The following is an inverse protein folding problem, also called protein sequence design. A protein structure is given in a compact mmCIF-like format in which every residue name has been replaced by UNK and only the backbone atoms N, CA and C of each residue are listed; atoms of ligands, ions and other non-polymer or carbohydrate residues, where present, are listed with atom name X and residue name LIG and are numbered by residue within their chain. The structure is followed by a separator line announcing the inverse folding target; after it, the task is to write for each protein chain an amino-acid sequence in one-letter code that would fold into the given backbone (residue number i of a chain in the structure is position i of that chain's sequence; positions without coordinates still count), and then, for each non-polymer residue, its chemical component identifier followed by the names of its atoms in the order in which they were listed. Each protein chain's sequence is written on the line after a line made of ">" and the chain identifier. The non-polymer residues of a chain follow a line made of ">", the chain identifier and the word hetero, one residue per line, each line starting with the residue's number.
data_IF_024813184398
#
_entry.id   IF_024813184398
#
_cell.length_a   1.000
_cell.length_b   1.000
_cell.length_c   1.000
_cell.angle_alpha   90.00
_cell.angle_beta   90.00
_cell.angle_gamma   90.00
#
_symmetry.space_group_name_H-M   'P 1'
#
loop_
_entity.id
_entity.type
_entity.pdbx_description
1 polymer ?
#
# COMPACT_ATOMS: atom_id res chain seq x y z
N UNK A 1 -4.65 72.01 62.59
CA UNK A 1 -3.82 72.36 61.42
C UNK A 1 -3.92 70.96 60.18
N UNK A 2 -5.01 71.36 59.59
CA UNK A 2 -5.63 70.02 58.19
C UNK A 2 -5.06 68.47 58.52
N UNK A 3 -5.73 67.83 58.67
CA UNK A 3 -5.72 65.89 58.43
C UNK A 3 -6.01 65.58 56.91
N UNK A 4 -5.33 65.28 55.93
CA UNK A 4 -5.38 64.78 54.80
C UNK A 4 -5.11 63.21 55.04
N UNK A 5 -6.64 62.39 54.99
CA UNK A 5 -6.68 61.35 54.71
C UNK A 5 -7.08 61.42 53.08
N UNK A 6 -6.28 60.57 52.65
CA UNK A 6 -6.66 59.90 50.96
C UNK A 6 -5.74 58.31 50.88
N UNK A 7 -6.95 57.65 50.57
CA UNK A 7 -7.25 56.23 49.83
C UNK A 7 -5.79 55.57 49.28
N UNK A 8 -6.11 54.08 49.88
CA UNK A 8 -5.16 53.08 49.77
C UNK A 8 -6.09 52.93 48.52
N UNK A 9 -5.24 52.17 47.22
CA UNK A 9 -5.13 51.76 45.48
C UNK A 9 -4.52 50.00 45.54
N UNK A 10 -4.72 49.51 45.99
CA UNK A 10 -4.89 47.96 45.96
C UNK A 10 -4.88 47.53 44.27
N UNK A 11 -3.69 47.73 43.67
CA UNK A 11 -3.37 47.10 42.49
C UNK A 11 -3.17 45.48 42.63
N UNK A 12 -4.04 44.86 42.07
CA UNK A 12 -3.81 43.21 41.70
C UNK A 12 -2.96 43.17 40.84
N UNK A 13 -2.27 42.69 41.12
CA UNK A 13 -1.19 42.61 39.89
C UNK A 13 -1.29 41.14 39.70
N UNK A 14 -2.07 40.69 38.79
CA UNK A 14 -2.59 39.47 37.55
C UNK A 14 -1.14 39.22 37.12
N UNK A 15 -0.38 38.64 37.12
CA UNK A 15 0.53 37.33 37.00
C UNK A 15 -0.09 36.25 35.72
N UNK A 16 -0.38 36.95 34.85
CA UNK A 16 -0.64 36.20 33.40
C UNK A 16 0.80 35.29 33.34
N UNK A 17 0.76 33.94 33.91
CA UNK A 17 1.99 33.14 33.31
C UNK A 17 1.67 32.92 32.04
N UNK A 18 2.35 33.21 30.76
CA UNK A 18 2.63 32.99 29.45
C UNK A 18 3.32 31.77 29.57
N UNK A 19 2.74 30.48 29.91
CA UNK A 19 3.18 29.29 29.76
C UNK A 19 3.34 29.37 27.94
N UNK A 20 4.34 29.35 27.45
CA UNK A 20 4.75 29.29 26.05
C UNK A 20 4.51 27.86 25.60
N UNK A 21 3.43 27.69 24.84
CA UNK A 21 3.44 26.09 23.88
C UNK A 21 4.44 25.53 23.58
N UNK A 22 4.83 25.11 24.24
CA UNK A 22 5.88 24.19 23.48
C UNK A 22 5.48 23.47 22.85
N UNK A 23 5.25 24.02 20.77
CA UNK A 23 5.29 23.41 19.68
C UNK A 23 5.70 21.98 20.37
N UNK A 24 5.43 20.42 20.46
CA UNK A 24 5.81 18.93 20.23
C UNK A 24 5.82 19.05 18.89
N UNK A 25 7.50 19.27 18.80
CA UNK A 25 8.14 18.83 17.27
C UNK A 25 7.63 17.25 17.61
N UNK A 26 7.24 16.24 16.90
CA UNK A 26 6.96 15.26 16.77
C UNK A 26 7.76 14.57 15.97
N UNK A 27 8.55 13.93 16.90
CA UNK A 27 10.27 13.27 16.14
C UNK A 27 9.27 11.94 15.56
N UNK A 28 9.21 11.78 14.04
CA UNK A 28 8.91 10.93 13.43
C UNK A 28 10.38 10.43 13.27
N UNK A 29 10.94 9.49 13.44
CA UNK A 29 12.62 9.03 12.92
C UNK A 29 13.02 9.85 11.50
N UNK A 30 13.65 10.73 11.67
CA UNK A 30 14.34 11.24 10.48
C UNK A 30 14.83 10.30 9.79
N UNK A 31 14.76 9.93 8.44
CA UNK A 31 15.45 9.55 7.76
C UNK A 31 16.34 9.89 6.87
N UNK A 32 17.92 10.22 6.72
CA UNK A 32 17.99 11.00 5.53
C UNK A 32 18.65 9.97 4.47
N UNK A 33 18.91 10.48 3.43
CA UNK A 33 19.66 10.12 2.50
C UNK A 33 20.93 9.97 2.52
N UNK A 34 21.40 8.99 2.64
CA UNK A 34 23.39 8.96 2.66
C UNK A 34 24.20 8.65 1.41
N UNK A 35 23.19 7.79 0.30
CA UNK A 35 23.63 7.44 -0.69
C UNK A 35 22.49 7.12 -1.50
N UNK A 36 22.91 8.09 -2.82
CA UNK A 36 22.30 7.55 -4.32
C UNK A 36 22.96 6.88 -5.65
N UNK A 37 22.22 5.77 -6.01
CA UNK A 37 22.80 4.94 -7.19
C UNK A 37 21.84 4.58 -7.97
N UNK A 38 22.24 5.33 -9.10
CA UNK A 38 21.23 5.13 -10.69
C UNK A 38 21.70 3.32 -10.87
N UNK A 39 19.97 3.12 -11.16
CA UNK A 39 19.74 1.51 -11.17
C UNK A 39 19.87 1.47 -12.88
N UNK A 40 18.43 2.38 -13.53
CA UNK A 40 18.73 2.23 -14.87
C UNK A 40 18.26 3.63 -15.77
N UNK A 41 17.56 3.49 -16.87
CA UNK A 41 16.76 4.56 -17.27
C UNK A 41 15.39 3.67 -17.42
N UNK A 42 14.18 4.31 -17.63
CA UNK A 42 13.10 3.90 -17.27
C UNK A 42 12.16 4.02 -18.35
N UNK A 43 11.22 3.56 -18.61
CA UNK A 43 10.03 3.83 -19.21
C UNK A 43 9.22 4.95 -18.22
N UNK A 44 8.64 6.08 -18.90
CA UNK A 44 8.27 7.22 -18.23
C UNK A 44 6.62 7.52 -18.57
N UNK A 45 6.04 7.17 -19.71
CA UNK A 45 4.64 7.41 -20.19
C UNK A 45 3.30 7.48 -19.68
N UNK A 46 3.78 6.24 -18.45
CA UNK A 46 2.93 5.95 -17.36
C UNK A 46 3.15 5.19 -16.32
N UNK A 47 2.72 5.52 -15.21
CA UNK A 47 3.52 4.32 -13.90
C UNK A 47 2.77 3.30 -14.16
N UNK A 48 3.65 2.34 -13.54
CA UNK A 48 3.65 0.96 -13.53
C UNK A 48 4.48 0.40 -12.45
N UNK A 49 3.79 -0.54 -11.58
CA UNK A 49 5.07 -0.69 -10.00
C UNK A 49 5.78 -1.31 -10.08
N UNK A 50 7.38 -1.13 -9.32
CA UNK A 50 8.84 -1.80 -9.45
C UNK A 50 8.50 -2.53 -8.45
N UNK A 51 9.23 -3.50 -8.11
CA UNK A 51 9.83 -4.07 -7.01
C UNK A 51 11.48 -3.59 -6.66
N UNK A 52 11.53 -4.26 -4.91
CA UNK A 52 13.13 -4.18 -4.62
C UNK A 52 13.15 -4.65 -3.37
N UNK A 53 13.82 -5.96 -3.06
CA UNK A 53 14.22 -7.05 -2.53
C UNK A 53 15.67 -6.75 -1.98
N UNK A 54 15.97 -6.91 -0.73
CA UNK A 54 17.29 -7.04 -0.08
C UNK A 54 17.48 -7.83 1.00
N UNK A 55 18.16 -8.98 1.02
CA UNK A 55 18.60 -10.43 1.18
C UNK A 55 19.99 -10.59 1.44
N UNK A 56 20.38 -10.73 2.86
CA UNK A 56 21.64 -11.00 2.99
C UNK A 56 22.35 -9.80 2.80
N UNK A 57 23.72 -10.11 1.63
CA UNK A 57 24.48 -9.01 1.38
C UNK A 57 23.91 -8.40 -0.30
N UNK A 58 23.27 -8.86 -0.39
CA UNK A 58 22.56 -8.64 -1.86
C UNK A 58 21.27 -7.38 -1.85
N UNK A 59 21.02 -7.22 -3.15
CA UNK A 59 19.87 -6.59 -3.54
C UNK A 59 19.66 -6.62 -4.96
N UNK A 60 18.07 -7.07 -4.99
CA UNK A 60 17.83 -6.59 -6.24
C UNK A 60 16.59 -5.66 -6.59
N UNK A 61 16.67 -5.66 -7.65
CA UNK A 61 15.32 -4.69 -8.37
C UNK A 61 14.34 -5.03 -9.62
N UNK A 62 13.48 -5.16 -9.49
CA UNK A 62 12.55 -5.76 -10.64
C UNK A 62 11.53 -4.72 -11.51
N UNK A 63 11.58 -4.19 -12.69
CA UNK A 63 11.36 -3.06 -13.35
C UNK A 63 10.90 -3.23 -14.93
N UNK A 64 10.41 -2.49 -15.24
CA UNK A 64 10.43 -2.14 -16.57
C UNK A 64 11.54 -1.37 -17.43
N UNK A 65 12.72 -1.36 -18.10
CA UNK A 65 13.47 -0.56 -19.07
C UNK A 65 12.74 0.85 -19.62
N UNK A 66 13.42 1.63 -20.66
CA UNK A 66 13.31 2.43 -21.42
C UNK A 66 12.45 2.04 -22.67
N UNK A 67 12.84 1.08 -22.76
CA UNK A 67 12.31 0.23 -24.04
C UNK A 67 10.87 -0.74 -23.79
N UNK A 68 10.29 -0.76 -22.21
CA UNK A 68 9.46 -1.28 -21.84
C UNK A 68 9.65 -2.88 -21.72
N UNK A 69 11.39 -3.37 -21.52
CA UNK A 69 11.24 -4.36 -21.07
C UNK A 69 11.29 -5.03 -20.22
N UNK A 70 10.62 -5.99 -18.79
CA UNK A 70 10.87 -6.25 -18.01
C UNK A 70 12.12 -7.10 -17.88
N UNK A 71 12.67 -5.99 -16.47
CA UNK A 71 14.36 -6.13 -16.39
C UNK A 71 14.79 -6.40 -15.17
N UNK A 72 15.22 -7.60 -14.63
CA UNK A 72 16.23 -8.18 -13.05
C UNK A 72 17.11 -7.54 -13.08
N UNK A 73 17.29 -6.55 -12.13
CA UNK A 73 18.98 -5.73 -11.93
C UNK A 73 19.05 -6.58 -10.69
N UNK A 74 20.64 -7.14 -9.97
CA UNK A 74 21.28 -7.34 -8.90
C UNK A 74 22.52 -6.95 -8.67
N UNK A 75 22.98 -6.41 -7.65
CA UNK A 75 24.22 -6.24 -6.89
C UNK A 75 24.67 -6.42 -5.24
N UNK A 76 25.74 -6.59 -5.03
CA UNK A 76 26.21 -6.41 -3.98
C UNK A 76 25.76 -5.10 -3.40
N UNK A 77 25.52 -5.25 -1.58
CA UNK A 77 25.30 -3.72 -1.19
C UNK A 77 27.06 -3.18 -0.94
N UNK A 78 27.76 -3.86 -1.27
CA UNK A 78 29.27 -2.89 -1.02
C UNK A 78 29.66 -2.56 -2.57
N UNK A 79 28.69 -2.71 -3.67
CA UNK A 79 28.95 -1.94 -5.03
C UNK A 79 27.67 -1.48 -5.76
N UNK A 80 28.50 -0.53 -6.33
CA UNK A 80 27.18 0.46 -7.12
C UNK A 80 27.26 0.19 -8.55
N UNK A 81 27.56 -0.79 -8.88
CA UNK A 81 27.41 -1.19 -10.60
C UNK A 81 26.19 -2.28 -10.36
N UNK A 82 24.98 -2.48 -10.99
CA UNK A 82 24.35 -3.55 -10.94
C UNK A 82 24.65 -4.20 -12.55
N UNK A 83 24.00 -5.73 -12.34
CA UNK A 83 24.34 -6.48 -13.23
C UNK A 83 23.05 -6.40 -13.51
N UNK A 84 22.12 -6.88 -14.92
CA UNK A 84 21.03 -6.93 -15.52
C UNK A 84 20.82 -7.98 -16.11
N UNK A 85 19.34 -8.34 -15.80
CA UNK A 85 18.98 -9.43 -16.91
C UNK A 85 17.42 -9.04 -17.76
N UNK A 86 17.16 -9.37 -18.67
CA UNK A 86 16.29 -8.47 -19.57
C UNK A 86 15.33 -10.43 -19.37
N UNK A 87 14.51 -10.10 -19.33
CA UNK A 87 13.10 -11.08 -19.42
C UNK A 87 12.10 -11.10 -20.21
N UNK A 88 11.80 -12.48 -21.40
CA UNK A 88 11.13 -12.18 -22.40
C UNK A 88 9.54 -11.60 -22.40
N UNK A 89 9.46 -10.45 -21.17
CA UNK A 89 8.28 -9.88 -21.59
C UNK A 89 8.49 -8.16 -21.27
N UNK A 90 7.36 -7.34 -21.97
CA UNK A 90 7.28 -6.35 -22.32
C UNK A 90 6.27 -5.66 -22.25
N UNK A 91 6.31 -4.10 -21.69
CA UNK A 91 4.75 -3.94 -20.76
C UNK A 91 3.93 -2.82 -22.04
N UNK A 92 2.71 -2.83 -22.43
CA UNK A 92 2.25 -2.24 -22.81
C UNK A 92 1.91 -0.91 -21.96
N UNK A 93 0.66 -0.31 -22.21
CA UNK A 93 -0.06 1.11 -21.61
C UNK A 93 -1.05 0.86 -20.64
N UNK A 94 -1.01 0.01 -19.74
CA UNK A 94 -1.63 -0.97 -18.50
C UNK A 94 -1.16 -0.41 -17.10
N UNK A 95 -1.66 0.33 -16.54
CA UNK A 95 -1.19 0.67 -15.21
C UNK A 95 -0.98 -0.17 -14.26
N UNK A 96 -2.12 -1.63 -14.41
CA UNK A 96 -1.94 -2.94 -13.68
C UNK A 96 -0.92 -3.84 -13.67
N UNK A 97 0.08 -3.84 -14.97
CA UNK A 97 1.14 -4.72 -14.65
C UNK A 97 1.94 -4.36 -14.00
N UNK A 98 2.08 -4.28 -12.94
CA UNK A 98 3.30 -4.41 -12.37
C UNK A 98 4.10 -5.62 -12.17
N UNK A 99 5.46 -5.30 -11.73
CA UNK A 99 6.08 -6.64 -11.69
C UNK A 99 6.50 -6.68 -10.09
N UNK A 100 6.29 -7.95 -9.87
CA UNK A 100 6.49 -8.34 -8.39
C UNK A 100 8.05 -9.48 -8.32
N UNK A 101 8.23 -9.38 -6.92
CA UNK A 101 9.29 -10.69 -7.01
C UNK A 101 9.93 -11.27 -5.30
N UNK A 102 10.16 -12.62 -5.28
CA UNK A 102 10.44 -12.67 -3.75
C UNK A 102 11.84 -14.01 -4.26
N UNK A 103 12.52 -14.20 -2.79
CA UNK A 103 13.79 -15.05 -2.66
C UNK A 103 13.02 -16.59 -2.05
N UNK A 104 12.94 -17.54 -2.60
CA UNK A 104 12.68 -18.89 -1.89
C UNK A 104 13.70 -18.86 -0.56
N UNK A 105 13.55 -20.03 0.33
CA UNK A 105 14.53 -20.43 1.08
C UNK A 105 15.51 -21.02 0.63
N UNK A 106 15.73 -21.60 -0.55
CA UNK A 106 16.42 -22.30 -1.43
C UNK A 106 17.91 -21.36 -2.30
N UNK A 107 17.58 -20.03 -2.13
CA UNK A 107 17.88 -18.72 -2.74
C UNK A 107 17.26 -18.64 -4.36
N UNK A 108 16.41 -19.66 -4.84
CA UNK A 108 16.27 -19.32 -6.10
C UNK A 108 15.08 -17.87 -6.12
N UNK A 109 15.29 -17.04 -7.08
CA UNK A 109 14.34 -15.44 -7.03
C UNK A 109 13.20 -16.28 -8.23
N UNK A 110 12.17 -15.74 -7.73
CA UNK A 110 10.89 -15.58 -8.38
C UNK A 110 10.67 -14.87 -8.94
N UNK A 111 9.82 -14.56 -10.15
CA UNK A 111 9.48 -13.05 -10.22
C UNK A 111 8.15 -13.06 -11.26
N UNK A 112 7.22 -12.25 -11.07
CA UNK A 112 5.76 -12.10 -12.37
C UNK A 112 5.41 -11.39 -11.63
N UNK A 113 4.64 -10.45 -13.03
CA UNK A 113 4.21 -9.44 -13.61
C UNK A 113 4.01 -9.29 -14.97
N UNK A 114 3.40 -7.90 -15.49
CA UNK A 114 2.82 -7.56 -16.76
C UNK A 114 1.42 -8.89 -17.25
N UNK A 115 0.52 -8.25 -16.23
CA UNK A 115 -0.30 -8.78 -16.30
C UNK A 115 -2.02 -8.12 -16.16
N UNK A 116 -3.13 -8.57 -16.74
CA UNK A 116 -4.48 -7.88 -16.66
C UNK A 116 -5.15 -8.36 -17.61
N UNK A 117 -5.39 -9.42 -16.83
CA UNK A 117 -6.30 -10.59 -17.29
C UNK A 117 -5.33 -12.08 -18.44
N UNK A 118 -4.35 -11.92 -18.38
CA UNK A 118 -3.74 -12.30 -19.25
C UNK A 118 -3.00 -13.78 -18.79
N UNK A 119 -2.87 -14.69 -20.01
CA UNK A 119 -1.90 -15.73 -19.28
C UNK A 119 -0.58 -15.58 -18.09
N UNK A 120 -0.59 -16.52 -17.05
CA UNK A 120 0.43 -16.19 -15.98
C UNK A 120 2.15 -16.15 -16.96
N UNK A 121 2.71 -15.04 -16.34
CA UNK A 121 3.73 -14.95 -16.22
C UNK A 121 4.49 -14.84 -15.07
N UNK A 122 5.38 -16.21 -14.89
CA UNK A 122 6.22 -16.76 -14.07
C UNK A 122 7.36 -16.84 -14.70
N UNK A 123 8.71 -16.70 -14.30
CA UNK A 123 10.07 -16.61 -14.15
C UNK A 123 10.51 -17.26 -12.55
N UNK A 124 11.52 -18.34 -12.80
CA UNK A 124 12.22 -19.01 -11.42
C UNK A 124 13.54 -18.60 -12.13
N UNK A 125 14.32 -17.69 -11.42
CA UNK A 125 16.18 -18.23 -11.92
C UNK A 125 16.34 -19.64 -11.65
N UNK A 126 17.64 -19.83 -12.32
CA UNK A 126 18.12 -21.50 -12.60
C UNK A 126 18.74 -21.66 -11.27
N UNK A 127 19.51 -21.08 -10.71
CA UNK A 127 20.47 -20.79 -9.54
C UNK A 127 20.05 -20.54 -8.40
N UNK A 128 20.61 -20.51 -6.87
CA UNK A 128 20.34 -19.79 -6.02
C UNK A 128 21.32 -18.04 -6.24
N UNK A 129 20.55 -16.90 -6.15
CA UNK A 129 21.33 -15.63 -5.90
C UNK A 129 21.87 -15.52 -6.99
N UNK A 130 21.03 -15.76 -8.17
CA UNK A 130 21.97 -15.76 -9.33
C UNK A 130 20.79 -15.31 -10.52
N UNK A 131 20.43 -14.14 -11.39
CA UNK A 131 19.87 -13.71 -12.42
C UNK A 131 20.38 -13.75 -13.73
N UNK A 132 21.91 -14.53 -13.81
CA UNK A 132 21.93 -14.59 -15.23
C UNK A 132 20.93 -15.25 -16.00
N UNK A 133 19.98 -16.28 -15.43
CA UNK A 133 19.37 -17.18 -16.71
C UNK A 133 17.88 -17.83 -15.55
N UNK A 134 16.63 -17.60 -16.36
CA UNK A 134 15.70 -17.83 -15.88
C UNK A 134 15.34 -18.68 -16.70
N UNK A 135 14.05 -19.47 -16.15
CA UNK A 135 13.30 -20.37 -16.58
C UNK A 135 11.83 -19.85 -16.57
N UNK A 136 10.97 -19.45 -17.58
CA UNK A 136 9.59 -19.48 -17.90
C UNK A 136 8.46 -20.54 -17.41
N UNK A 137 7.48 -20.53 -16.14
CA UNK A 137 7.22 -22.29 -15.67
C UNK A 137 5.72 -21.81 -15.66
N UNK A 138 4.97 -22.42 -15.42
CA UNK A 138 3.46 -22.43 -14.61
C UNK A 138 3.94 -22.57 -13.28
N UNK A 139 2.38 -22.19 -12.51
CA UNK A 139 3.13 -22.75 -11.18
C UNK A 139 1.98 -24.42 -10.72
N UNK A 140 1.12 -24.15 -11.08
CA UNK A 140 -0.28 -25.44 -10.81
C UNK A 140 -0.58 -25.62 -12.19
N UNK A 141 -0.89 -24.88 -13.23
CA UNK A 141 -1.20 -24.95 -14.84
C UNK A 141 -2.48 -25.03 -14.57
N UNK A 142 -3.35 -24.87 -13.87
CA UNK A 142 -4.66 -24.63 -13.66
C UNK A 142 -5.55 -23.01 -13.04
N UNK A 143 -6.49 -22.86 -13.76
CA UNK A 143 -7.19 -20.91 -12.98
C UNK A 143 -5.59 -20.36 -13.52
N UNK A 144 -4.99 -20.29 -14.80
CA UNK A 144 -3.83 -19.50 -14.49
C UNK A 144 -3.60 -18.53 -16.47
N UNK A 145 -4.75 -18.99 -16.93
CA UNK A 145 -4.89 -17.83 -18.41
C UNK A 145 -5.24 -16.76 -18.07
N UNK A 146 -5.90 -16.45 -17.27
CA UNK A 146 -6.44 -14.58 -17.06
C UNK A 146 -6.04 -13.69 -15.31
N UNK A 147 -4.58 -14.03 -15.43
CA UNK A 147 -4.07 -13.74 -14.15
C UNK A 147 -4.19 -12.21 -13.79
N UNK A 148 -4.08 -11.75 -12.92
CA UNK A 148 -3.91 -9.83 -12.34
C UNK A 148 -3.16 -9.87 -11.00
N UNK A 149 -2.82 -9.04 -10.90
CA UNK A 149 -2.34 -8.47 -9.26
C UNK A 149 -1.62 -9.76 -8.50
N UNK A 150 -0.13 -10.16 -9.42
CA UNK A 150 0.47 -11.27 -8.49
C UNK A 150 1.08 -10.30 -7.50
N UNK A 151 1.01 -11.21 -6.23
CA UNK A 151 1.74 -11.21 -4.85
C UNK A 151 2.25 -12.39 -4.35
N UNK A 152 3.34 -12.65 -4.23
CA UNK A 152 4.09 -12.71 -3.31
C UNK A 152 3.82 -12.52 -1.65
N UNK A 153 4.49 -13.59 -0.59
CA UNK A 153 4.41 -13.27 0.42
C UNK A 153 4.94 -14.79 0.84
N UNK A 154 5.16 -14.56 2.58
CA UNK A 154 5.73 -15.53 4.01
C UNK A 154 5.11 -15.68 4.42
N UNK A 155 4.84 -16.88 5.24
CA UNK A 155 4.74 -16.88 6.33
C UNK A 155 5.84 -17.09 7.51
N UNK A 156 5.37 -17.00 8.60
CA UNK A 156 6.62 -17.17 9.99
C UNK A 156 7.22 -18.47 9.76
N UNK A 157 7.48 -18.90 9.31
CA UNK A 157 8.39 -20.09 8.85
C UNK A 157 8.80 -19.91 7.10
N UNK A 158 8.93 -18.96 6.62
CA UNK A 158 9.68 -18.71 5.65
C UNK A 158 9.04 -19.54 4.27
N UNK A 159 8.18 -19.96 4.66
CA UNK A 159 7.02 -20.54 3.44
C UNK A 159 6.92 -19.69 2.46
N UNK A 160 7.21 -19.97 1.18
CA UNK A 160 6.90 -19.31 -0.51
C UNK A 160 5.11 -19.26 -0.30
N UNK A 161 4.52 -18.04 -0.33
CA UNK A 161 3.29 -18.29 -1.41
C UNK A 161 3.14 -16.88 -2.47
N UNK A 162 2.27 -17.50 -3.28
CA UNK A 162 1.60 -16.75 -4.05
C UNK A 162 0.09 -16.47 -4.21
N UNK A 163 -0.06 -15.44 -4.50
CA UNK A 163 -2.11 -14.89 -4.07
C UNK A 163 -1.86 -14.02 -5.89
N UNK A 164 -2.92 -14.44 -6.80
CA UNK A 164 -3.21 -14.29 -8.24
C UNK A 164 -5.10 -13.95 -8.22
N UNK A 165 -5.25 -12.57 -8.98
CA UNK A 165 -6.76 -13.16 -8.89
C UNK A 165 -6.76 -13.50 -10.98
N UNK A 166 -7.69 -15.10 -10.90
CA UNK A 166 -7.89 -15.36 -12.04
C UNK A 166 -9.35 -14.57 -12.28
N UNK A 167 -9.24 -14.40 -13.88
CA UNK A 167 -10.49 -13.42 -14.37
C UNK A 167 -11.26 -11.89 -14.05
N UNK A 168 -11.92 -11.64 -14.42
CA UNK A 168 -12.00 -10.49 -14.72
C UNK A 168 -12.81 -8.99 -13.53
N UNK A 169 -13.23 -7.53 -13.62
CA UNK A 169 -14.45 -7.46 -12.55
C UNK A 169 -15.74 -7.63 -13.40
N UNK A 170 -16.68 -8.51 -11.95
CA UNK A 170 -17.88 -9.13 -12.04
C UNK A 170 -17.74 -10.68 -11.84
N UNK A 171 -16.64 -11.33 -12.17
CA UNK A 171 -16.56 -12.97 -11.86
C UNK A 171 -15.14 -13.70 -11.39
N UNK A 172 -14.10 -12.18 -11.26
CA UNK A 172 -12.48 -12.56 -10.55
C UNK A 172 -12.50 -13.51 -9.44
N UNK A 173 -11.92 -14.72 -9.61
CA UNK A 173 -11.59 -15.36 -8.11
C UNK A 173 -10.41 -15.28 -7.84
N UNK A 174 -10.20 -15.14 -6.28
CA UNK A 174 -8.51 -14.77 -5.61
C UNK A 174 -8.37 -16.27 -5.61
N UNK A 175 -6.84 -16.77 -5.91
CA UNK A 175 -5.97 -17.75 -5.56
C UNK A 175 -4.93 -17.61 -4.58
N UNK A 176 -4.99 -18.86 -4.23
CA UNK A 176 -3.21 -18.82 -3.17
C UNK A 176 -2.73 -19.98 -3.56
N UNK A 177 -1.56 -20.50 -4.31
CA UNK A 177 -0.70 -21.14 -4.14
C UNK A 177 0.76 -21.19 -3.21
N UNK A 178 1.07 -22.35 -2.48
CA UNK A 178 2.35 -22.62 -1.73
C UNK A 178 3.17 -23.36 -2.77
N UNK A 179 4.49 -22.68 -1.88
CA UNK A 179 5.71 -23.35 -2.88
C UNK A 179 6.24 -24.13 -1.66
N UNK A 180 6.88 -25.16 -2.47
CA UNK A 180 7.95 -26.13 -2.07
C UNK A 180 9.53 -26.11 -2.71
N UNK A 181 10.18 -25.50 -2.05
CA UNK A 181 11.48 -25.08 -2.42
C UNK A 181 12.63 -26.48 -2.50
N UNK A 182 12.17 -27.53 -1.88
CA UNK A 182 12.78 -28.69 -2.49
C UNK A 182 12.34 -29.81 -3.30
N UNK A 183 10.94 -29.55 -3.45
CA UNK A 183 10.16 -30.20 -4.95
C UNK A 183 10.32 -29.16 -6.32
N UNK A 184 10.70 -27.85 -6.21
CA UNK A 184 10.46 -26.86 -6.34
C UNK A 184 9.42 -27.06 -7.28
N UNK A 185 8.10 -27.37 -6.66
CA UNK A 185 7.14 -27.05 -6.73
C UNK A 185 5.84 -26.36 -6.40
N UNK A 186 5.27 -25.80 -7.27
CA UNK A 186 3.66 -25.00 -6.37
C UNK A 186 2.68 -25.97 -6.42
N UNK A 187 1.94 -25.80 -5.47
CA UNK A 187 0.49 -26.16 -5.13
C UNK A 187 -0.67 -25.44 -4.39
N UNK A 188 -1.72 -25.50 -4.55
CA UNK A 188 -2.94 -24.96 -4.41
C UNK A 188 -2.59 -25.10 -2.71
N UNK A 189 -2.47 -23.84 -2.39
CA UNK A 189 -2.74 -23.66 -0.85
C UNK A 189 -4.70 -24.10 -0.45
N UNK A 190 -5.69 -23.43 -1.22
CA UNK A 190 -6.58 -24.12 -1.02
C UNK A 190 -7.00 -24.84 -2.41
N UNK A 191 -7.95 -25.48 -2.16
CA UNK A 191 -8.45 -26.21 -3.18
C UNK A 191 -9.48 -25.75 -3.93
N UNK A 192 -9.24 -24.21 -3.88
CA UNK A 192 -10.95 -23.64 -4.31
C UNK A 192 -10.32 -22.00 -3.99
N UNK A 193 -11.01 -20.92 -4.86
CA UNK A 193 -10.87 -19.70 -4.54
C UNK A 193 -10.78 -19.31 -2.97
N UNK A 194 -10.29 -17.94 -2.29
CA UNK A 194 -10.76 -17.32 -1.22
C UNK A 194 -11.56 -16.65 -1.49
N UNK A 195 -11.78 -15.84 -2.40
CA UNK A 195 -12.83 -14.90 -2.65
C UNK A 195 -13.44 -15.15 -3.41
N UNK A 196 -14.94 -15.18 -3.38
CA UNK A 196 -15.60 -15.54 -4.53
C UNK A 196 -17.19 -14.85 -4.63
N UNK A 197 -17.51 -14.02 -5.34
CA UNK A 197 -18.16 -12.90 -5.87
C UNK A 197 -19.38 -13.07 -6.33
N UNK A 198 -19.45 -14.34 -6.50
CA UNK A 198 -20.52 -14.70 -6.79
C UNK A 198 -20.91 -14.67 -8.25
N UNK A 199 -20.07 -14.44 -9.45
CA UNK A 199 -20.42 -13.52 -10.41
C UNK A 199 -21.15 -12.41 -10.18
N UNK A 200 -21.36 -11.79 -9.30
CA UNK A 200 -21.65 -10.52 -9.16
C UNK A 200 -20.93 -9.05 -8.30
N UNK A 201 -19.91 -9.52 -7.95
CA UNK A 201 -18.93 -8.46 -7.65
C UNK A 201 -17.67 -9.25 -7.34
N UNK A 202 -16.54 -8.26 -7.19
CA UNK A 202 -15.17 -8.70 -6.99
C UNK A 202 -14.81 -8.37 -5.88
N UNK A 203 -13.63 -9.14 -4.90
CA UNK A 203 -13.17 -8.34 -3.72
C UNK A 203 -11.94 -7.95 -4.66
N UNK A 204 -11.41 -6.71 -3.69
CA UNK A 204 -10.19 -6.03 -4.43
C UNK A 204 -9.54 -6.32 -2.60
N UNK A 205 -9.01 -7.20 -1.99
CA UNK A 205 -8.21 -7.33 -1.32
C UNK A 205 -6.93 -6.26 -1.21
N UNK A 206 -6.56 -6.53 0.57
CA UNK A 206 -5.33 -5.55 0.86
C UNK A 206 -4.87 -6.90 1.64
N UNK A 207 -3.51 -7.38 1.90
CA UNK A 207 -3.05 -8.30 2.48
C UNK A 207 -2.41 -9.58 1.91
N UNK A 208 -2.07 -10.46 2.04
CA UNK A 208 -2.02 -10.90 3.98
C UNK A 208 -1.11 -9.71 4.44
N UNK A 209 -1.63 -9.20 5.26
CA UNK A 209 -0.43 -8.37 6.10
C UNK A 209 0.02 -9.04 7.87
N UNK A 210 1.00 -9.45 7.79
CA UNK A 210 1.40 -10.12 9.46
C UNK A 210 0.89 -9.00 10.71
N UNK A 211 0.24 -9.55 11.45
CA UNK A 211 -0.21 -9.17 12.47
C UNK A 211 1.29 -9.35 13.51
N UNK A 212 0.54 -8.40 14.47
CA UNK A 212 1.58 -8.66 15.86
C UNK A 212 1.30 -9.68 16.88
N UNK A 213 -0.04 -10.17 16.64
CA UNK A 213 -0.97 -11.16 17.42
C UNK A 213 -0.55 -12.43 16.51
N UNK A 214 0.31 -12.36 15.54
CA UNK A 214 1.02 -13.71 14.70
C UNK A 214 -0.73 -14.29 13.59
N UNK A 215 -0.89 -13.63 13.50
CA UNK A 215 -2.16 -14.01 12.70
C UNK A 215 -1.60 -13.26 11.46
N UNK A 216 -2.49 -13.11 10.35
CA UNK A 216 -2.39 -13.09 9.07
C UNK A 216 -4.27 -12.66 8.44
N UNK A 217 -3.65 -11.16 8.22
CA UNK A 217 -4.66 -10.29 8.32
C UNK A 217 -5.10 -9.53 6.83
N UNK A 218 -6.51 -10.17 6.13
CA UNK A 218 -6.57 -9.51 4.86
C UNK A 218 -8.15 -8.21 5.29
N UNK A 219 -8.18 -7.18 4.29
CA UNK A 219 -9.04 -6.20 4.62
C UNK A 219 -9.68 -5.95 2.96
N UNK A 220 -10.78 -6.15 2.36
CA UNK A 220 -11.10 -5.93 1.27
C UNK A 220 -12.39 -4.92 1.42
N UNK A 221 -12.56 -4.80 0.11
CA UNK A 221 -14.30 -4.12 -0.65
C UNK A 221 -14.57 -5.24 -1.72
N UNK A 222 -15.90 -5.03 -1.72
CA UNK A 222 -16.32 -5.62 -2.90
C UNK A 222 -16.87 -4.83 -3.84
N UNK A 223 -17.05 -4.84 -5.23
CA UNK A 223 -17.15 -4.25 -6.31
C UNK A 223 -17.77 -4.78 -7.12
N UNK A 224 -19.17 -4.15 -7.60
CA UNK A 224 -20.44 -4.57 -8.44
C UNK A 224 -19.72 -4.26 -10.14
N UNK A 225 -19.65 -3.76 -10.30
CA UNK A 225 -18.62 -3.33 -11.99
C UNK A 225 -17.47 -2.74 -11.85
N UNK A 226 -17.08 -2.36 -13.21
CA UNK A 226 -15.60 -1.92 -13.55
C UNK A 226 -15.65 -0.25 -13.18
N UNK A 227 -17.01 0.02 -12.78
CA UNK A 227 -16.79 1.54 -12.46
C UNK A 227 -16.50 1.51 -10.82
N UNK A 228 -15.62 2.49 -10.25
CA UNK A 228 -14.83 2.16 -8.95
C UNK A 228 -15.65 3.00 -7.84
N UNK A 229 -16.39 3.68 -8.04
CA UNK A 229 -17.46 4.28 -6.49
C UNK A 229 -18.49 2.71 -6.70
N UNK A 230 -18.71 2.08 -7.27
CA UNK A 230 -19.50 0.45 -7.38
C UNK A 230 -18.55 -0.16 -5.86
N UNK A 231 -17.69 0.33 -5.47
CA UNK A 231 -16.77 -0.21 -4.29
C UNK A 231 -17.72 -0.27 -3.06
N UNK A 232 -17.70 -1.78 -2.08
CA UNK A 232 -19.02 -1.20 -1.29
C UNK A 232 -18.32 -2.35 0.04
N UNK A 233 -19.06 -2.63 0.88
CA UNK A 233 -18.69 -3.76 2.71
C UNK A 233 -17.36 -3.72 2.33
N UNK A 234 -16.68 -2.80 3.44
CA UNK A 234 -15.49 -3.04 3.54
C UNK A 234 -15.56 -3.95 4.79
N UNK A 235 -14.37 -4.76 4.73
CA UNK A 235 -14.68 -6.46 5.04
C UNK A 235 -13.19 -7.03 5.32
N UNK A 236 -13.12 -8.10 6.69
CA UNK A 236 -11.92 -8.35 7.16
C UNK A 236 -12.19 -9.60 7.68
N UNK A 237 -11.18 -10.61 7.15
CA UNK A 237 -10.99 -11.95 8.01
C UNK A 237 -9.22 -11.88 8.90
N UNK A 238 -8.83 -13.11 9.39
CA UNK A 238 -7.75 -13.24 9.67
C UNK A 238 -7.24 -14.92 9.78
N UNK A 239 -5.75 -15.31 9.54
CA UNK A 239 -5.60 -16.49 9.06
C UNK A 239 -4.21 -16.89 9.83
N UNK A 240 -4.43 -18.00 10.51
CA UNK A 240 -2.45 -18.68 10.72
C UNK A 240 -1.87 -19.68 9.40
N UNK A 241 -2.66 -20.09 8.80
CA UNK A 241 -1.92 -21.19 7.84
C UNK A 241 -2.61 -21.06 6.34
N UNK A 242 -3.12 -19.96 6.40
CA UNK A 242 -3.79 -19.66 4.91
C UNK A 242 -4.88 -20.79 4.57
N UNK A 243 -5.57 -21.71 5.64
CA UNK A 243 -6.41 -22.86 5.18
C UNK A 243 -7.51 -22.21 6.51
N UNK A 244 -7.07 -21.93 7.27
CA UNK A 244 -8.33 -21.66 8.23
C UNK A 244 -8.64 -19.80 8.37
N UNK A 245 -9.55 -19.61 8.21
CA UNK A 245 -10.01 -18.22 8.31
C UNK A 245 -11.08 -18.04 9.38
N UNK A 246 -10.50 -17.05 10.33
CA UNK A 246 -11.44 -16.23 10.81
C UNK A 246 -12.32 -14.83 11.18
N UNK A 247 -13.78 -14.28 11.36
CA UNK A 247 -13.42 -12.93 11.51
C UNK A 247 -12.84 -12.44 12.69
N UNK A 248 -12.94 -11.13 13.49
CA UNK A 248 -12.81 -10.20 14.01
C UNK A 248 -12.96 -11.09 15.77
N UNK A 249 -13.95 -11.71 15.55
CA UNK A 249 -14.55 -12.21 16.76
C UNK A 249 -13.98 -13.75 16.94
N UNK A 250 -13.30 -14.55 16.16
CA UNK A 250 -12.68 -15.45 15.94
C UNK A 250 -13.69 -16.85 15.61
N UNK A 251 -14.89 -16.20 15.24
CA UNK A 251 -16.01 -17.36 14.23
C UNK A 251 -15.46 -17.87 13.08
N UNK A 252 -15.22 -19.15 13.02
CA UNK A 252 -14.65 -19.42 11.84
C UNK A 252 -15.57 -19.51 10.46
N UNK A 253 -15.07 -18.82 9.36
CA UNK A 253 -15.48 -18.54 8.21
C UNK A 253 -15.32 -19.49 7.05
N UNK A 254 -16.00 -19.93 6.19
CA UNK A 254 -15.95 -20.96 5.28
C UNK A 254 -15.57 -20.52 4.34
N UNK A 255 -14.67 -21.22 3.73
CA UNK A 255 -14.07 -20.56 1.95
C UNK A 255 -15.04 -21.13 1.07
N UNK A 256 -15.24 -20.95 -0.02
CA UNK A 256 -14.45 -19.73 -0.88
C UNK A 256 -15.63 -18.54 0.30
N UNK A 257 -15.06 -17.33 0.85
CA UNK A 257 -15.40 -16.36 1.39
C UNK A 257 -16.47 -15.27 0.31
N UNK A 258 -17.98 -15.84 0.46
CA UNK A 258 -19.11 -15.22 -0.71
C UNK A 258 -18.83 -13.94 -0.25
N UNK A 259 -19.42 -13.18 -1.20
CA UNK A 259 -20.40 -11.83 -1.07
C UNK A 259 -21.46 -11.68 -0.15
N UNK A 260 -21.81 -12.46 0.21
CA UNK A 260 -23.15 -12.91 0.83
C UNK A 260 -22.81 -13.13 2.05
N UNK A 261 -21.60 -13.24 2.61
CA UNK A 261 -21.33 -13.74 4.00
C UNK A 261 -21.09 -12.14 5.29
N UNK A 262 -21.36 -12.24 5.81
CA UNK A 262 -21.82 -10.76 6.62
C UNK A 262 -21.26 -10.70 7.65
N UNK A 263 -20.87 -11.73 8.44
CA UNK A 263 -19.85 -12.26 9.73
C UNK A 263 -18.43 -11.11 9.09
N UNK A 264 -18.00 -11.20 8.29
CA UNK A 264 -16.84 -10.56 7.91
C UNK A 264 -17.00 -8.80 7.44
N UNK A 265 -17.99 -8.24 7.28
CA UNK A 265 -18.20 -6.39 7.16
C UNK A 265 -18.12 -5.68 8.56
N UNK A 266 -16.75 -4.87 7.96
CA UNK A 266 -16.36 -4.15 9.47
C UNK A 266 -16.91 -2.60 9.22
N UNK A 267 -17.50 -2.24 8.18
CA UNK A 267 -17.95 -1.27 7.40
C UNK A 267 -19.09 -1.61 6.42
N UNK A 268 -20.52 -1.94 6.66
CA UNK A 268 -21.37 -1.78 5.39
C UNK A 268 -21.60 -0.76 4.66
N UNK A 269 -20.74 -0.14 3.84
CA UNK A 269 -20.91 0.92 2.98
C UNK A 269 -21.35 0.74 1.88
N UNK A 270 -22.58 1.36 1.38
CA UNK A 270 -23.46 0.97 0.07
C UNK A 270 -22.67 1.34 -1.18
N UNK A 271 -23.02 0.87 -1.99
CA UNK A 271 -22.23 1.05 -3.83
C UNK A 271 -22.79 2.85 -3.68
N UNK A 272 -21.69 3.40 -4.40
CA UNK A 272 -21.84 4.85 -4.64
C UNK A 272 -21.84 6.28 -3.78
N UNK A 273 -21.18 5.25 -2.41
CA UNK A 273 -20.60 6.48 -1.02
C UNK A 273 -19.10 6.48 -1.36
N UNK A 274 -18.70 5.94 -2.20
CA UNK A 274 -17.27 6.99 -2.21
C UNK A 274 -16.11 5.92 -1.56
N UNK A 275 -16.40 4.62 -1.29
CA UNK A 275 -15.60 3.25 -0.88
C UNK A 275 -14.34 3.69 -2.08
N UNK A 276 -13.07 3.61 -2.07
CA UNK A 276 -12.19 3.31 -2.77
C UNK A 276 -11.30 2.05 -2.23
N UNK A 277 -10.99 1.00 -3.07
CA UNK A 277 -10.03 0.03 -3.23
C UNK A 277 -8.31 0.71 -3.05
N UNK A 278 -8.10 1.52 -3.37
CA UNK A 278 -7.02 2.30 -3.55
C UNK A 278 -6.83 2.70 -2.61
N UNK A 279 -7.41 3.20 -1.59
CA UNK A 279 -7.22 4.04 -0.15
C UNK A 279 -7.63 3.67 0.94
N UNK A 280 -7.47 2.26 1.21
CA UNK A 280 -7.38 1.59 2.46
C UNK A 280 -6.17 1.20 2.87
N UNK A 281 -5.77 1.06 4.13
CA UNK A 281 -4.91 0.65 5.02
C UNK A 281 -5.61 -0.34 6.54
N UNK A 282 -4.43 -1.20 6.13
CA UNK A 282 -4.88 -2.25 7.54
C UNK A 282 -3.26 -1.77 8.12
N UNK A 283 -3.92 -1.46 9.66
CA UNK A 283 -2.31 -1.34 10.51
C UNK A 283 -2.69 -1.87 11.80
N UNK A 284 -1.84 -1.64 13.08
CA UNK A 284 -2.31 -2.30 14.11
C UNK A 284 -2.05 -0.92 15.17
N UNK A 285 -3.06 -0.81 16.65
CA UNK A 285 -2.86 -0.24 17.38
C UNK A 285 -1.96 -0.51 18.76
N UNK A 286 -1.38 0.02 19.58
CA UNK A 286 -0.21 -0.41 20.87
C UNK A 286 -0.79 -1.62 21.54
N UNK A 287 -1.94 -1.84 21.45
CA UNK A 287 -2.86 -3.29 21.91
C UNK A 287 -2.61 -3.99 20.94
N UNK A 288 -1.81 -4.07 20.43
CA UNK A 288 -2.14 -4.76 18.53
C UNK A 288 -3.59 -5.50 18.61
N UNK A 289 -4.58 -4.68 18.31
CA UNK A 289 -5.85 -4.58 17.43
C UNK A 289 -5.57 -3.83 16.19
N UNK A 290 -6.34 -5.13 14.88
CA UNK A 290 -6.35 -4.12 13.58
C UNK A 290 -6.99 -2.99 13.81
N UNK A 291 -6.60 -1.81 12.98
CA UNK A 291 -6.91 -0.73 12.73
C UNK A 291 -7.28 -0.83 11.44
N UNK A 292 -8.44 0.05 10.47
CA UNK A 292 -8.50 0.54 9.66
C UNK A 292 -8.65 1.69 9.09
N UNK A 293 -7.63 2.12 8.45
CA UNK A 293 -8.17 3.49 7.59
C UNK A 293 -8.82 3.58 6.15
N UNK A 294 -9.40 4.25 5.92
CA UNK A 294 -9.77 4.11 4.44
C UNK A 294 -10.66 6.02 4.08
N UNK A 295 -11.10 5.50 3.08
CA UNK A 295 -11.71 7.21 2.59
C UNK A 295 -13.14 6.31 1.99
N UNK A 296 -14.15 7.38 2.30
CA UNK A 296 -15.49 6.80 1.61
C UNK A 296 -16.15 8.47 1.82
N UNK A 297 -17.14 8.58 1.11
CA UNK A 297 -17.82 9.95 1.27
C UNK A 297 -18.95 10.10 2.41
N UNK A 298 -19.11 11.35 3.31
CA UNK A 298 -19.65 11.92 4.69
C UNK A 298 -21.02 11.78 3.83
N UNK A 299 -22.36 12.23 4.95
CA UNK A 299 -23.22 12.82 4.79
C UNK A 299 -24.04 14.05 3.54
N UNK A 300 -23.10 14.41 3.24
CA UNK A 300 -22.91 15.43 2.41
C UNK A 300 -22.14 15.58 1.04
N UNK A 301 -21.92 13.88 0.59
CA UNK A 301 -20.76 13.47 -0.30
C UNK A 301 -19.61 13.76 -0.25
N UNK A 302 -18.84 14.46 0.26
CA UNK A 302 -18.18 14.85 0.54
C UNK A 302 -16.76 14.03 0.89
N UNK A 303 -15.36 14.01 0.03
CA UNK A 303 -14.57 12.68 0.46
C UNK A 303 -14.05 12.89 1.66
N UNK A 304 -13.82 12.10 2.39
CA UNK A 304 -13.10 11.93 3.91
C UNK A 304 -12.58 10.68 4.37
N UNK A 305 -11.34 11.38 5.26
CA UNK A 305 -10.94 9.83 5.83
C UNK A 305 -11.82 9.11 7.24
N UNK A 306 -11.84 7.80 7.09
CA UNK A 306 -12.60 7.49 8.35
C UNK A 306 -11.43 6.54 9.17
N UNK A 307 -11.51 6.44 10.56
CA UNK A 307 -11.12 5.21 11.18
C UNK A 307 -12.10 4.23 11.32
N UNK A 308 -12.05 2.82 11.71
CA UNK A 308 -12.42 2.02 12.44
C UNK A 308 -11.62 0.92 12.90
N UNK A 309 -12.16 0.59 14.58
CA UNK A 309 -11.42 -0.66 14.96
C UNK A 309 -12.70 -1.56 16.10
N UNK A 310 -12.69 -2.97 15.98
CA UNK A 310 -13.27 -3.86 16.85
C UNK A 310 -13.24 -3.49 18.33
N UNK A 311 -14.47 -2.77 18.90
CA UNK A 311 -14.29 -2.37 20.23
C UNK A 311 -16.01 -3.06 20.77
N UNK A 312 -16.18 -4.21 21.97
CA UNK A 312 -16.83 -4.09 22.81
C UNK A 312 -18.19 -4.90 21.92
N UNK A 313 -17.84 -5.88 20.71
CA UNK A 313 -18.18 -6.70 19.84
C UNK A 313 -19.14 -5.87 18.68
N UNK A 314 -18.57 -4.52 18.72
CA UNK A 314 -19.00 -3.81 17.28
C UNK A 314 -17.67 -3.41 16.72
N UNK A 315 -18.00 -3.11 15.39
CA UNK A 315 -17.32 -2.15 14.87
C UNK A 315 -17.41 -0.39 15.02
N UNK A 316 -16.01 0.19 15.33
CA UNK A 316 -16.48 1.71 16.08
C UNK A 316 -16.24 2.41 14.68
N UNK A 317 -16.56 3.13 14.19
CA UNK A 317 -16.25 4.14 12.81
C UNK A 317 -16.45 5.57 12.97
N UNK A 318 -15.50 6.09 12.83
CA UNK A 318 -15.12 7.77 13.08
C UNK A 318 -15.01 8.49 12.11
N UNK A 319 -15.34 9.26 11.52
CA UNK A 319 -14.98 10.62 9.82
C UNK A 319 -13.37 10.85 11.19
N UNK A 320 -12.51 10.91 10.70
CA UNK A 320 -10.83 11.51 11.10
C UNK A 320 -10.11 12.92 10.00
N UNK A 321 -11.10 13.01 9.13
CA UNK A 321 -11.00 14.46 8.60
C UNK A 321 -12.02 15.23 8.23
N UNK A 322 -12.06 16.80 7.90
CA UNK A 322 -13.09 17.61 7.42
C UNK A 322 -12.64 18.12 6.14
N UNK A 323 -13.20 18.04 5.30
CA UNK A 323 -12.70 18.41 4.01
C UNK A 323 -14.16 18.67 2.93
N UNK A 324 -14.85 20.13 3.51
CA UNK A 324 -16.14 20.32 3.12
C UNK A 324 -17.00 20.66 2.18
N UNK A 325 -15.77 20.54 0.93
CA UNK A 325 -15.90 21.23 -0.26
C UNK A 325 -15.01 20.52 -1.85
N UNK A 326 -14.76 18.99 -1.21
CA UNK A 326 -14.05 18.36 -2.30
C UNK A 326 -15.06 17.00 -2.04
N UNK A 327 -15.03 16.61 -3.33
CA UNK A 327 -15.79 14.93 -3.70
C UNK A 327 -14.45 14.55 -5.28
N UNK A 328 -14.08 13.16 -4.55
CA UNK A 328 -13.07 12.56 -5.83
C UNK A 328 -14.12 12.15 -6.75
N UNK A 329 -13.73 12.32 -7.96
CA UNK A 329 -14.41 11.63 -8.98
C UNK A 329 -13.96 10.19 -9.36
N UNK A 330 -14.84 9.67 -8.55
CA UNK A 330 -15.08 8.01 -8.80
C UNK A 330 -15.99 7.30 -9.59
N UNK A 331 -16.67 7.74 -10.16
CA UNK A 331 -17.90 7.18 -11.08
C UNK A 331 -17.11 7.02 -12.58
N UNK A 332 -15.97 6.48 -12.81
CA UNK A 332 -14.90 5.56 -13.72
C UNK A 332 -14.53 4.32 -13.50
N UNK A 333 -14.23 3.84 -14.63
CA UNK A 333 -13.60 2.62 -15.07
C UNK A 333 -11.87 3.16 -15.47
N UNK A 334 -11.19 1.49 -14.96
CA UNK A 334 -9.29 1.78 -15.31
C UNK A 334 -8.99 2.11 -14.36
N UNK A 335 -7.28 2.40 -14.31
CA UNK A 335 -6.68 2.96 -13.39
C UNK A 335 -6.90 4.56 -13.04
N UNK A 336 -7.19 4.73 -11.75
CA UNK A 336 -7.51 6.31 -11.48
C UNK A 336 -6.40 6.46 -10.73
N UNK A 337 -5.82 7.83 -10.97
CA UNK A 337 -5.39 8.35 -10.40
C UNK A 337 -5.86 8.84 -8.79
N UNK A 338 -4.91 9.04 -7.74
CA UNK A 338 -5.20 8.69 -6.21
C UNK A 338 -5.38 10.49 -5.79
N UNK A 339 -6.35 10.70 -6.25
CA UNK A 339 -6.96 12.29 -5.46
C UNK A 339 -6.96 12.09 -4.20
N UNK A 340 -6.99 10.80 -3.24
CA UNK A 340 -6.90 10.87 -1.86
C UNK A 340 -6.29 9.50 -1.57
N UNK A 341 -4.96 10.15 -0.97
CA UNK A 341 -3.91 8.94 -0.95
C UNK A 341 -3.89 8.45 0.94
N UNK A 342 -4.37 7.79 1.43
CA UNK A 342 -3.87 7.18 2.85
C UNK A 342 -2.48 6.60 2.66
N UNK A 343 -1.32 7.04 3.20
CA UNK A 343 -0.12 6.60 2.90
C UNK A 343 0.42 5.40 3.96
N UNK A 344 0.59 6.02 5.26
CA UNK A 344 0.73 5.47 6.46
C UNK A 344 -0.42 5.02 7.42
N UNK A 345 0.05 4.28 8.48
CA UNK A 345 -1.08 4.32 9.44
C UNK A 345 0.14 3.61 10.78
N UNK A 346 0.45 4.52 11.95
CA UNK A 346 1.17 4.48 13.14
C UNK A 346 1.00 4.38 14.27
N UNK A 347 1.24 4.27 15.12
CA UNK A 347 1.67 4.49 16.58
C UNK A 347 2.62 5.20 17.10
N UNK A 348 2.33 6.73 17.85
CA UNK A 348 3.40 7.54 18.68
C UNK A 348 4.00 6.90 19.91
N UNK A 349 3.09 5.81 20.38
CA UNK A 349 3.10 5.09 21.49
C UNK A 349 2.81 6.00 22.35
N UNK A 350 2.01 7.11 22.12
CA UNK A 350 1.70 7.71 23.11
C UNK A 350 -0.01 7.91 23.52
N UNK A 351 -0.52 6.59 22.80
CA UNK A 351 -1.65 6.73 23.10
C UNK A 351 -2.34 7.81 21.86
N UNK A 352 -1.43 7.77 20.14
CA UNK A 352 -2.40 8.70 18.85
C UNK A 352 -1.99 7.24 18.09
N UNK A 353 -3.08 7.02 17.58
CA UNK A 353 -2.57 6.41 15.83
C UNK A 353 -2.28 7.82 14.84
N UNK A 354 -1.26 7.96 13.81
CA UNK A 354 -0.85 8.87 13.17
C UNK A 354 -1.37 8.25 11.31
N UNK A 355 -2.23 9.13 10.92
CA UNK A 355 -2.74 8.74 9.56
C UNK A 355 -1.81 9.69 8.47
N UNK A 356 -1.12 9.25 7.91
CA UNK A 356 -0.34 9.81 6.59
C UNK A 356 -1.13 10.06 5.44
N UNK A 357 -1.31 10.94 5.09
CA UNK A 357 -2.15 11.16 4.29
C UNK A 357 -1.43 12.71 2.95
N UNK A 358 -2.61 12.57 1.77
CA UNK A 358 -1.84 13.45 0.05
C UNK A 358 -3.80 13.28 0.03
N UNK A 359 -3.75 14.65 -0.18
CA UNK A 359 -5.32 15.11 -0.45
C UNK A 359 -5.06 16.26 -1.82
N UNK A 360 -5.72 15.90 -3.00
CA UNK A 360 -5.33 16.71 -4.13
C UNK A 360 -5.39 18.46 -3.61
N UNK A 361 -6.34 18.84 -3.17
CA UNK A 361 -6.86 19.78 -2.58
C UNK A 361 -6.39 20.43 -1.36
N UNK A 362 -6.62 19.57 -0.23
CA UNK A 362 -5.48 20.02 0.70
C UNK A 362 -4.75 19.71 1.41
N UNK A 363 -3.68 19.43 -0.01
CA UNK A 363 -2.44 18.75 0.11
C UNK A 363 -1.87 17.85 0.80
N UNK A 364 -0.74 17.22 1.66
CA UNK A 364 -0.30 16.51 2.68
C UNK A 364 -0.35 17.03 4.40
N UNK A 365 -0.44 15.54 5.15
CA UNK A 365 -0.74 15.74 6.37
C UNK A 365 -0.12 14.40 7.01
N UNK A 366 -0.39 14.75 8.65
CA UNK A 366 -0.84 13.57 9.55
C UNK A 366 -2.19 14.01 10.16
N UNK A 367 -3.16 12.83 10.01
CA UNK A 367 -4.15 13.22 11.05
C UNK A 367 -3.30 12.65 12.36
N UNK A 368 -3.20 13.12 13.70
CA UNK A 368 -3.06 12.73 14.74
C UNK A 368 -4.69 12.10 15.41
N UNK A 369 -4.89 10.86 15.37
CA UNK A 369 -5.90 10.55 16.13
C UNK A 369 -5.69 9.83 17.52
N UNK A 370 -7.28 10.39 18.38
CA UNK A 370 -6.61 9.33 20.07
C UNK A 370 -6.88 8.22 19.55
N UNK A 371 -5.96 7.31 20.28
CA UNK A 371 -6.17 6.09 20.23
C UNK A 371 -6.92 5.89 20.66
N UNK A 372 -7.57 5.47 22.08
CA UNK A 372 -8.56 5.15 23.00
C UNK A 372 -9.81 5.28 22.36
N UNK A 373 -10.45 6.72 21.81
CA UNK A 373 -11.87 7.28 21.43
C UNK A 373 -11.80 6.90 19.93
N UNK A 374 -10.97 7.07 18.99
CA UNK A 374 -10.70 7.40 17.64
C UNK A 374 -11.21 8.10 17.22
N UNK A 375 -10.83 9.55 17.39
CA UNK A 375 -11.14 10.89 17.30
C UNK A 375 -10.08 11.96 16.98
N UNK A 376 -10.73 12.35 15.90
CA UNK A 376 -9.02 13.57 15.35
C UNK A 376 -9.16 14.47 16.40
N UNK A 377 -7.60 14.43 16.86
CA UNK A 377 -7.17 15.24 17.82
C UNK A 377 -6.42 16.37 17.29
N UNK A 378 -5.46 16.35 16.32
CA UNK A 378 -5.34 17.53 15.56
C UNK A 378 -4.84 16.80 13.92
N UNK A 379 -5.11 17.98 12.67
CA UNK A 379 -4.48 17.70 11.55
C UNK A 379 -3.10 18.82 11.07
N UNK A 380 -1.93 17.84 11.18
CA UNK A 380 -0.68 18.27 11.57
C UNK A 380 -0.56 18.61 9.51
N UNK A 381 -0.63 19.81 9.15
CA UNK A 381 -0.43 20.02 7.83
C UNK A 381 1.22 19.69 7.42
N UNK A 382 1.87 18.74 6.32
CA UNK A 382 2.88 18.90 6.00
C UNK A 382 3.58 20.63 5.09
N UNK A 383 4.28 21.38 6.08
CA UNK A 383 4.23 23.21 5.60
C UNK A 383 5.66 22.92 4.50
N UNK A 384 5.99 20.90 3.80
CA UNK A 384 6.76 20.76 2.79
C UNK A 384 8.00 20.50 3.58
N UNK A 385 8.61 19.35 4.32
CA UNK A 385 9.76 19.45 5.38
C UNK A 385 9.63 17.99 5.21
N UNK A 386 8.88 16.87 4.33
CA UNK A 386 8.71 15.63 5.17
C UNK A 386 8.87 14.46 3.41
N UNK A 387 9.60 15.49 2.57
CA UNK A 387 9.64 14.15 1.29
C UNK A 387 10.96 13.85 1.90
N UNK A 388 11.89 12.76 1.78
CA UNK A 388 13.04 12.48 1.96
C UNK A 388 13.72 13.02 0.75
N UNK A 389 14.58 13.85 1.14
CA UNK A 389 14.77 15.57 0.51
C UNK A 389 16.31 15.13 -0.22
N UNK A 390 16.34 13.89 -0.87
CA UNK A 390 16.78 14.19 -2.37
C UNK A 390 15.88 13.23 -3.42
N UNK A 391 15.36 14.30 -4.25
CA UNK A 391 14.85 13.60 -5.04
C UNK A 391 15.27 13.15 -6.22
N UNK A 392 15.02 13.22 -7.51
CA UNK A 392 16.07 13.26 -8.53
C UNK A 392 16.51 14.25 -8.82
N UNK A 393 17.48 14.91 -9.13
CA UNK A 393 17.61 16.64 -9.39
C UNK A 393 16.68 17.47 -9.80
N UNK A 394 15.43 17.27 -10.49
CA UNK A 394 14.45 18.29 -10.53
C UNK A 394 13.13 16.98 -10.76
N UNK A 395 12.25 17.54 -10.24
CA UNK A 395 10.96 16.75 -11.00
C UNK A 395 10.43 17.79 -12.38
N UNK A 396 10.48 16.63 -13.22
CA UNK A 396 10.28 16.87 -14.52
C UNK A 396 8.87 17.32 -15.04
N UNK A 397 8.49 18.07 -15.62
CA UNK A 397 7.17 19.02 -15.23
C UNK A 397 6.64 18.20 -16.35
N UNK A 398 5.12 17.99 -15.09
CA UNK A 398 4.15 16.96 -15.32
C UNK A 398 4.01 15.73 -14.88
N UNK A 399 5.37 15.33 -14.66
CA UNK A 399 5.82 14.03 -13.87
C UNK A 399 5.16 14.19 -12.65
N UNK A 400 4.84 12.75 -12.04
CA UNK A 400 4.75 12.43 -10.88
C UNK A 400 5.55 11.49 -10.42
N UNK A 401 5.94 11.53 -9.32
CA UNK A 401 7.31 10.53 -8.40
C UNK A 401 6.58 9.04 -8.03
N UNK A 402 7.06 8.26 -8.40
CA UNK A 402 6.80 6.37 -8.20
C UNK A 402 7.83 6.05 -6.96
N UNK A 403 7.33 5.48 -5.95
CA UNK A 403 8.33 5.33 -5.28
C UNK A 403 8.42 3.43 -4.67
N UNK A 404 9.19 2.63 -3.47
CA UNK A 404 8.90 1.42 -3.22
C UNK A 404 10.33 1.31 -2.12
N UNK A 405 9.75 1.30 -1.00
CA UNK A 405 10.65 1.02 -0.16
C UNK A 405 10.80 -0.35 0.14
N UNK A 406 11.86 -1.53 0.07
CA UNK A 406 12.61 -2.74 0.45
C UNK A 406 11.90 -2.78 1.76
N UNK A 407 11.83 -4.35 1.73
CA UNK A 407 11.73 -5.11 2.73
C UNK A 407 12.74 -4.80 4.28
N UNK A 408 13.91 -4.61 4.21
CA UNK A 408 14.08 -3.58 5.58
C UNK A 408 13.73 -2.22 6.03
N UNK A 409 13.39 -1.78 4.93
CA UNK A 409 12.87 -0.03 5.36
C UNK A 409 14.49 0.66 4.93
N UNK A 410 15.64 0.32 4.54
CA UNK A 410 16.85 1.08 4.78
C UNK A 410 16.84 1.43 3.29
N UNK A 411 16.09 0.86 1.94
CA UNK A 411 16.21 1.37 1.46
C UNK A 411 15.06 1.70 0.25
N UNK A 412 15.14 3.18 -0.46
CA UNK A 412 13.45 3.49 -1.42
C UNK A 412 14.52 3.66 -2.93
N UNK A 413 13.52 2.92 -3.67
CA UNK A 413 13.28 3.04 -4.87
C UNK A 413 12.73 4.09 -5.54
N UNK A 414 13.15 5.31 -6.89
CA UNK A 414 12.08 5.99 -6.80
C UNK A 414 12.47 6.40 -8.33
N UNK A 415 11.55 6.83 -8.98
CA UNK A 415 11.11 6.70 -10.70
C UNK A 415 10.22 7.98 -10.93
N UNK A 416 10.41 8.28 -12.16
CA UNK A 416 9.06 9.35 -11.94
C UNK A 416 8.46 8.94 -13.91
N UNK A 417 7.32 8.85 -13.79
CA UNK A 417 6.14 8.76 -14.92
C UNK A 417 5.05 10.22 -15.73
N UNK A 418 4.49 10.40 -16.33
CA UNK A 418 3.22 10.57 -16.26
C UNK A 418 2.54 10.30 -15.56
N UNK A 419 1.40 10.56 -15.04
CA UNK A 419 0.16 9.78 -14.35
C UNK A 419 -0.86 8.42 -15.22
N UNK A 420 -1.44 8.17 -14.75
CA UNK A 420 -1.94 6.90 -15.21
C UNK A 420 -2.87 7.68 -16.50
N UNK A 421 -3.43 6.56 -17.24
CA UNK A 421 -4.54 7.57 -18.27
C UNK A 421 -5.29 6.19 -18.62
N UNK A 422 -6.05 6.21 -18.07
CA UNK A 422 -7.26 5.40 -17.97
C UNK A 422 -7.05 3.55 -18.67
N UNK A 423 -5.59 3.15 -18.44
CA UNK A 423 -5.24 2.07 -19.58
C UNK A 423 -5.22 1.85 -20.95
N UNK A 424 -5.58 3.21 -20.82
CA UNK A 424 -5.19 3.86 -22.95
C UNK A 424 -3.97 3.82 -22.97
N UNK A 425 -3.07 4.23 -24.16
CA UNK A 425 -1.98 5.09 -24.69
C UNK A 425 -1.88 6.12 -24.78
N UNK A 426 -1.30 6.90 -25.12
CA UNK A 426 -1.22 8.76 -25.08
C UNK A 426 -0.52 8.73 -26.37
N UNK A 427 -0.93 10.22 -27.30
CA UNK A 427 -0.54 10.32 -28.18
C UNK A 427 1.08 10.94 -28.17
N UNK A 428 1.92 10.64 -29.35
CA UNK A 428 3.14 11.04 -29.26
C UNK A 428 3.44 12.70 -29.42
N UNK A 429 4.17 13.44 -29.02
CA UNK A 429 5.66 12.84 -28.43
C UNK A 429 5.49 12.21 -27.09
N UNK A 430 6.14 11.01 -26.61
CA UNK A 430 6.32 10.53 -25.90
C UNK A 430 7.50 11.25 -24.96
N UNK A 431 7.33 11.40 -23.41
CA UNK A 431 8.31 11.57 -22.14
C UNK A 431 9.65 11.10 -23.04
N UNK A 432 11.08 11.84 -22.82
CA UNK A 432 12.06 11.07 -22.81
C UNK A 432 11.98 9.77 -21.15
N UNK A 433 12.60 8.86 -20.92
CA UNK A 433 13.15 8.00 -19.94
C UNK A 433 13.72 8.55 -18.53
N UNK A 434 13.17 8.24 -17.34
CA UNK A 434 13.12 8.78 -16.40
C UNK A 434 14.54 8.32 -15.58
N UNK A 435 15.25 8.83 -14.86
CA UNK A 435 15.96 7.42 -14.43
C UNK A 435 15.63 6.87 -13.14
N UNK A 436 15.98 5.59 -12.84
CA UNK A 436 15.09 4.92 -11.75
C UNK A 436 16.39 4.63 -10.81
N UNK A 437 16.35 5.71 -9.39
CA UNK A 437 17.56 6.16 -9.01
C UNK A 437 16.89 4.94 -7.25
N UNK A 438 17.98 4.74 -6.43
CA UNK A 438 18.01 3.78 -5.49
C UNK A 438 18.41 4.66 -4.45
N UNK A 439 17.63 4.99 -3.28
CA UNK A 439 18.14 5.71 -1.86
C UNK A 439 18.90 4.90 -0.92
N UNK A 440 20.14 5.38 -0.31
CA UNK A 440 20.43 4.27 0.97
C UNK A 440 19.59 5.26 2.41
N UNK A 441 19.13 5.04 3.08
CA UNK A 441 18.12 5.88 4.36
C UNK A 441 19.13 5.53 5.46
N UNK A 442 19.43 6.39 6.51
CA UNK A 442 19.80 6.04 7.65
C UNK A 442 18.49 6.60 8.69
N UNK A 443 18.29 6.14 9.49
CA UNK A 443 17.66 7.05 10.44
C UNK A 443 18.67 8.03 11.66
N UNK A 444 17.85 9.35 11.35
CA UNK A 444 18.81 10.87 12.26
C UNK A 444 18.75 10.42 13.86
N UNK A 445 19.90 10.13 14.22
CA UNK A 445 19.96 9.70 15.96
C UNK A 445 19.73 10.64 16.85
#
# INVERSE_FOLDING_TARGET
>A
MIIKSLLLCVALLAFYHCQSTRETSYTVQEKIVTKSIKVSDVWSGHPVGFDILTIGDRQYVAYYDDNRNMCIAQRGLDQVNWQTKILPSQVGWDSHNSVVMALDREGYLHVSGNMHGDPLIYFRSRKPNDISDFDQLDMVGSEEDRVTYPVFFTNSSDDLFFQYRDGGSGNGITYINRYDAKARKWSRALNQGLFDGEEETNAYPTGPVQGPDGFFHYMWVWRLNPIANTNHNLSYVRTRDFVHFENIEGEAISIPIKYRERKVIADPVGPWNGLMNSSKRLAFDTKNRPVFGYHKFDSEGHSQLFICRYESNNWVINQVSDWPDYTWEINKRGSLGSAIALKDIKTDGKGNILFEYKHAKYGSGILQIDEERLELKKDIKNTGLWEIEEMPSDVIPGMQINQKIDNTGKYILKWQTLSSNFDKPRDPPYPDPSELILYELQDVR
#
